data_IF_204539895768
#
_entry.id   IF_204539895768
#
_cell.length_a   1.000
_cell.length_b   1.000
_cell.length_c   1.000
_cell.angle_alpha   90.00
_cell.angle_beta   90.00
_cell.angle_gamma   90.00
#
_symmetry.space_group_name_H-M   'P 1'
#
loop_
_entity.id
_entity.type
_entity.pdbx_description
1 polymer ?
#
# COMPACT_ATOMS: atom_id res chain seq x y z
N UNK A 1 -14.29 -4.42 2.11
CA UNK A 1 -14.93 -3.24 3.02
C UNK A 1 -16.23 -3.39 3.69
N UNK A 2 -17.38 -4.24 3.55
CA UNK A 2 -18.28 -4.81 3.96
C UNK A 2 -18.47 -5.50 5.54
N UNK A 3 -17.22 -6.54 5.50
CA UNK A 3 -16.55 -7.16 6.74
C UNK A 3 -16.14 -6.34 7.49
N UNK A 4 -15.07 -5.80 7.24
CA UNK A 4 -14.11 -4.29 8.32
C UNK A 4 -15.32 -3.66 9.00
N UNK A 5 -16.05 -2.84 7.97
CA UNK A 5 -17.41 -2.40 8.62
C UNK A 5 -18.07 -2.50 9.32
N UNK A 6 -18.27 -4.18 9.52
CA UNK A 6 -18.87 -4.87 10.73
C UNK A 6 -18.56 -4.90 11.95
N UNK A 7 -16.98 -4.91 11.27
CA UNK A 7 -16.19 -5.53 13.17
C UNK A 7 -15.52 -4.95 13.53
N UNK A 8 -15.07 -3.28 12.79
CA UNK A 8 -14.51 -2.03 13.07
C UNK A 8 -15.71 -1.43 13.22
N UNK A 9 -16.53 -0.52 14.19
CA UNK A 9 -17.49 0.01 14.05
C UNK A 9 -17.24 1.25 13.88
N UNK A 10 -16.44 2.16 13.83
CA UNK A 10 -15.64 3.62 13.64
C UNK A 10 -15.36 3.32 12.18
N UNK A 11 -15.44 4.27 11.19
CA UNK A 11 -15.53 4.92 9.59
C UNK A 11 -13.90 5.31 9.69
N UNK A 12 -13.01 5.83 10.71
CA UNK A 12 -12.04 6.49 10.85
C UNK A 12 -10.79 5.49 11.26
N UNK A 13 -11.56 4.12 12.13
CA UNK A 13 -10.62 3.28 11.97
C UNK A 13 -10.37 2.35 11.00
N UNK A 14 -11.32 2.11 10.04
CA UNK A 14 -11.67 1.24 8.78
C UNK A 14 -10.14 1.65 7.68
N UNK A 15 -10.30 3.32 8.17
CA UNK A 15 -9.37 4.29 6.86
C UNK A 15 -8.21 4.11 7.70
N UNK A 16 -7.71 4.18 8.56
CA UNK A 16 -6.50 4.40 9.31
C UNK A 16 -5.86 2.93 9.02
N UNK A 17 -6.40 1.85 9.00
CA UNK A 17 -6.11 0.60 8.56
C UNK A 17 -6.00 0.52 7.18
N UNK A 18 -6.67 0.69 6.31
CA UNK A 18 -6.42 0.59 5.11
C UNK A 18 -5.62 1.51 4.31
N UNK A 19 -5.71 2.47 5.04
CA UNK A 19 -4.79 3.82 4.19
C UNK A 19 -3.29 3.69 4.78
N UNK A 20 -3.10 3.74 5.98
CA UNK A 20 -1.74 4.05 6.34
C UNK A 20 -1.22 2.61 7.02
N UNK A 21 -2.02 1.55 7.80
CA UNK A 21 -1.27 0.42 8.63
C UNK A 21 -1.40 -0.45 7.15
N UNK A 22 -2.07 -0.95 6.09
CA UNK A 22 -2.33 -2.10 5.53
C UNK A 22 -1.04 -1.81 4.46
N UNK A 23 -0.31 -0.70 4.00
CA UNK A 23 0.42 -0.77 3.18
C UNK A 23 1.85 -1.59 4.09
N UNK A 24 2.07 -1.56 4.82
CA UNK A 24 3.33 -1.34 5.99
C UNK A 24 3.38 -2.99 5.77
N UNK A 25 2.42 -3.48 5.73
CA UNK A 25 2.44 -4.92 5.85
C UNK A 25 2.85 -5.96 4.70
N UNK A 26 2.36 -5.78 3.42
CA UNK A 26 2.57 -6.03 2.16
C UNK A 26 3.43 -7.03 1.72
N UNK A 27 4.50 -7.16 2.83
CA UNK A 27 5.37 -7.97 2.37
C UNK A 27 5.50 -9.40 3.10
N UNK A 28 4.90 -9.05 4.62
CA UNK A 28 4.95 -9.75 5.77
C UNK A 28 4.05 -11.07 5.79
N UNK A 29 3.80 -12.23 5.50
CA UNK A 29 3.10 -13.18 5.74
C UNK A 29 2.72 -13.74 7.40
N UNK A 30 2.05 -12.94 7.79
CA UNK A 30 1.55 -13.31 9.09
C UNK A 30 2.59 -12.98 10.25
N UNK A 31 1.95 -12.70 11.46
CA UNK A 31 2.78 -12.10 12.60
C UNK A 31 2.20 -10.75 12.68
N UNK A 32 1.87 -9.99 12.52
CA UNK A 32 1.19 -8.34 12.63
C UNK A 32 1.35 -8.02 13.70
N UNK A 33 1.34 -8.70 15.06
CA UNK A 33 1.20 -8.04 16.28
C UNK A 33 2.30 -9.05 17.04
N UNK A 34 2.78 -8.36 18.05
CA UNK A 34 3.68 -8.92 19.21
C UNK A 34 3.15 -8.41 20.72
N UNK A 35 2.83 -9.66 21.25
CA UNK A 35 2.95 -9.43 23.12
C UNK A 35 4.00 -9.27 23.50
N UNK A 36 4.31 -8.19 24.51
CA UNK A 36 5.23 -8.16 25.50
C UNK A 36 4.31 -8.82 26.84
N UNK A 37 4.96 -9.38 27.85
CA UNK A 37 4.31 -9.85 29.48
C UNK A 37 4.96 -8.30 30.17
N UNK A 38 4.59 -7.75 30.55
CA UNK A 38 4.39 -6.66 31.97
C UNK A 38 4.08 -7.66 33.14
N UNK A 39 4.53 -6.33 33.94
CA UNK A 39 4.17 -6.93 35.55
C UNK A 39 2.79 -7.07 35.81
N UNK A 40 2.76 -7.72 37.18
CA UNK A 40 1.16 -7.35 37.49
C UNK A 40 0.45 -5.99 38.14
N UNK A 41 -0.72 -5.77 37.79
CA UNK A 41 -1.23 -4.69 37.94
C UNK A 41 -1.17 -4.71 39.62
N UNK A 42 -1.16 -3.30 39.84
CA UNK A 42 -0.70 -2.87 41.62
C UNK A 42 -2.30 -2.59 41.84
N UNK A 43 -2.75 -3.45 42.99
CA UNK A 43 -4.13 -3.39 43.57
C UNK A 43 -4.53 -4.36 43.47
N UNK A 44 -4.73 -5.28 42.60
CA UNK A 44 -5.69 -6.75 41.94
C UNK A 44 -4.44 -7.44 41.62
N UNK A 45 -3.73 -7.48 41.31
CA UNK A 45 -2.33 -8.87 41.17
C UNK A 45 -2.95 -9.43 39.41
N UNK A 46 -3.41 -8.52 38.43
CA UNK A 46 -4.22 -8.62 37.61
C UNK A 46 -2.38 -8.80 36.42
N UNK A 47 -2.76 -10.03 35.64
CA UNK A 47 -1.81 -10.22 34.33
C UNK A 47 -1.66 -8.99 33.42
N UNK A 48 -0.97 -8.69 33.32
CA UNK A 48 -1.32 -7.41 32.20
C UNK A 48 -0.09 -7.79 31.02
N UNK A 49 -0.12 -7.13 30.21
CA UNK A 49 0.23 -7.34 28.59
C UNK A 49 0.45 -5.77 27.86
N UNK A 50 1.80 -5.57 26.20
CA UNK A 50 1.61 -4.92 25.85
C UNK A 50 1.53 -5.42 24.70
N UNK A 51 0.32 -5.10 23.95
CA UNK A 51 0.20 -5.56 22.07
C UNK A 51 0.89 -4.48 21.64
N UNK A 52 1.77 -4.36 20.36
CA UNK A 52 2.11 -4.03 19.21
C UNK A 52 2.10 -4.07 17.71
N UNK A 53 2.03 -3.32 17.35
CA UNK A 53 2.38 -3.75 15.48
C UNK A 53 3.61 -3.86 15.24
N UNK A 54 3.99 -4.85 14.68
CA UNK A 54 5.45 -4.99 14.03
C UNK A 54 5.49 -4.21 13.00
N UNK A 55 6.47 -3.44 12.79
CA UNK A 55 6.87 -2.49 11.74
C UNK A 55 8.24 -2.77 11.62
N UNK A 56 8.40 -3.40 10.03
CA UNK A 56 9.87 -4.05 9.79
C UNK A 56 10.37 -2.86 8.85
N UNK A 57 9.77 -1.77 8.56
CA UNK A 57 10.39 -0.39 8.24
C UNK A 57 9.39 0.76 8.31
N UNK A 58 9.82 1.57 9.17
CA UNK A 58 8.93 2.56 9.10
C UNK A 58 8.98 3.61 8.55
N UNK A 59 8.58 3.68 6.62
CA UNK A 59 8.56 3.93 5.69
C UNK A 59 7.39 5.45 6.12
N UNK A 60 7.74 6.48 6.29
CA UNK A 60 6.22 7.61 7.16
C UNK A 60 5.74 7.69 5.80
N UNK A 61 4.15 7.88 6.40
CA UNK A 61 3.20 7.50 4.98
C UNK A 61 3.46 8.83 4.13
N UNK A 62 2.93 8.78 3.33
CA UNK A 62 3.87 10.13 2.24
C UNK A 62 1.83 10.16 2.02
N UNK A 63 1.14 11.19 2.33
CA UNK A 63 0.21 11.73 2.46
C UNK A 63 -0.09 11.98 1.01
N UNK A 64 -0.44 11.07 -0.43
CA UNK A 64 -0.65 11.57 -1.37
C UNK A 64 -1.87 12.70 -1.03
N UNK A 65 -1.31 14.10 -1.20
CA UNK A 65 -2.47 15.10 -0.84
C UNK A 65 -3.24 14.53 -2.52
N UNK A 66 -4.69 14.92 -2.10
CA UNK A 66 -5.39 15.17 -3.22
C UNK A 66 -5.25 16.04 -3.72
N UNK A 67 -4.25 15.97 -5.13
CA UNK A 67 -4.63 16.62 -6.14
C UNK A 67 -3.40 16.47 -7.38
N UNK A 68 -3.22 16.03 -8.11
CA UNK A 68 -2.90 15.85 -9.72
C UNK A 68 -2.84 14.15 -9.52
N UNK A 69 -3.08 13.40 -10.51
CA UNK A 69 -3.59 13.87 -11.71
C UNK A 69 -3.75 12.21 -12.62
N UNK A 70 -5.09 12.29 -13.95
CA UNK A 70 -5.11 12.66 -15.04
C UNK A 70 -3.57 12.43 -15.80
N UNK A 71 -3.05 11.29 -15.23
CA UNK A 71 -1.55 11.26 -16.10
C UNK A 71 -1.30 9.84 -16.46
N UNK A 72 -2.46 8.60 -16.37
CA UNK A 72 -2.85 7.66 -16.93
C UNK A 72 -3.16 7.71 -18.03
N UNK A 73 -3.68 8.68 -18.69
CA UNK A 73 -4.16 8.78 -19.85
C UNK A 73 -3.45 9.49 -21.22
N UNK A 74 -2.04 9.68 -21.02
CA UNK A 74 -1.35 10.31 -21.83
C UNK A 74 0.17 9.34 -22.16
N UNK A 75 0.27 8.05 -21.56
CA UNK A 75 1.40 6.86 -21.66
C UNK A 75 1.18 6.15 -23.02
N UNK A 76 -0.32 5.59 -22.39
CA UNK A 76 -0.67 4.82 -23.77
C UNK A 76 -1.00 5.29 -25.00
N UNK A 77 -1.30 6.53 -25.52
CA UNK A 77 -1.58 7.31 -26.55
C UNK A 77 -0.40 7.81 -27.60
N UNK A 78 1.00 7.21 -27.01
CA UNK A 78 1.98 7.78 -27.80
C UNK A 78 3.00 6.87 -28.19
N UNK A 79 2.69 5.51 -28.01
CA UNK A 79 3.62 4.54 -28.19
C UNK A 79 3.13 3.81 -29.80
N UNK A 80 1.66 3.79 -29.87
CA UNK A 80 1.58 3.01 -31.10
C UNK A 80 1.31 3.95 -32.58
N UNK A 81 1.90 4.62 -32.39
CA UNK A 81 2.23 6.16 -33.64
C UNK A 81 3.67 5.86 -33.95
N UNK A 82 4.30 5.13 -33.61
CA UNK A 82 5.82 5.38 -34.03
C UNK A 82 6.43 3.98 -34.81
N UNK A 83 5.45 2.89 -34.65
CA UNK A 83 6.45 1.70 -35.14
C UNK A 83 6.30 1.29 -36.54
N UNK A 84 5.03 1.87 -37.08
CA UNK A 84 4.82 1.17 -38.65
C UNK A 84 4.93 2.05 -39.77
N UNK A 85 5.79 2.92 -39.48
CA UNK A 85 6.52 3.57 -41.04
C UNK A 85 8.30 3.62 -41.47
N UNK A 86 9.15 2.66 -40.93
CA UNK A 86 10.03 2.34 -40.65
C UNK A 86 10.40 1.32 -41.64
N UNK A 87 9.38 0.28 -42.26
CA UNK A 87 9.76 -1.20 -42.68
C UNK A 87 9.73 -1.13 -44.49
N UNK A 88 9.21 0.18 -45.04
CA UNK A 88 9.24 0.47 -46.74
C UNK A 88 10.29 1.27 -47.71
N UNK A 89 11.17 1.74 -46.59
CA UNK A 89 12.19 2.56 -47.89
C UNK A 89 13.70 2.20 -47.80
N UNK A 90 13.92 0.45 -48.18
CA UNK A 90 15.26 0.52 -48.18
C UNK A 90 15.67 -0.98 -49.33
N UNK A 91 15.16 -1.24 -50.39
CA UNK A 91 15.07 -2.16 -51.66
C UNK A 91 14.96 -1.54 -52.64
N UNK A 92 15.43 -0.51 -53.13
CA UNK A 92 15.60 -0.20 -54.53
C UNK A 92 16.93 0.63 -54.92
N UNK A 93 18.11 0.22 -54.95
CA UNK A 93 18.98 0.86 -56.09
C UNK A 93 20.43 -0.40 -55.91
N UNK A 94 20.89 -0.86 -57.29
CA UNK A 94 21.97 -1.18 -58.11
C UNK A 94 22.61 -2.44 -57.44
N UNK A 95 22.78 -3.35 -58.31
CA UNK A 95 23.61 -4.10 -59.43
C UNK A 95 22.71 -4.97 -60.20
#
# INVERSE_FOLDING_TARGET
MKYLKNKLTTKTAVRSLIDDIAPLYKKRNGGYTRIIKLPERDGDNAKMARIELIIENPQKPTRKGRTKKTEEKVEEASVETTVEKEEKNEENTGE
#
